data_IF_055772925646
#
_entry.id   IF_055772925646
#
_cell.length_a   1.000
_cell.length_b   1.000
_cell.length_c   1.000
_cell.angle_alpha   90.00
_cell.angle_beta   90.00
_cell.angle_gamma   90.00
#
_symmetry.space_group_name_H-M   'P 1'
#
loop_
_entity.id
_entity.type
_entity.pdbx_description
1 polymer ?
#
# COMPACT_ATOMS: atom_id res chain seq x y z
N UNK A 1 15.35 -17.73 -13.40
CA UNK A 1 15.54 -16.45 -13.41
C UNK A 1 14.71 -15.35 -13.63
N UNK A 2 14.76 -15.41 -14.95
CA UNK A 2 14.16 -13.83 -15.98
C UNK A 2 12.62 -14.62 -15.83
N UNK A 3 11.71 -15.14 -16.29
CA UNK A 3 10.49 -15.60 -15.73
C UNK A 3 9.92 -15.24 -14.40
N UNK A 4 10.83 -15.42 -13.47
CA UNK A 4 10.20 -15.49 -12.28
C UNK A 4 10.18 -13.75 -11.93
N UNK A 5 11.51 -13.12 -12.67
CA UNK A 5 11.21 -11.61 -12.38
C UNK A 5 10.04 -11.04 -13.36
N UNK A 6 9.76 -11.34 -14.68
CA UNK A 6 8.36 -11.02 -15.19
C UNK A 6 7.23 -10.93 -14.41
N UNK A 7 7.39 -12.43 -14.08
CA UNK A 7 5.74 -12.75 -13.03
C UNK A 7 5.89 -12.04 -11.73
N UNK A 8 6.89 -11.38 -11.14
CA UNK A 8 6.86 -10.33 -10.20
C UNK A 8 6.61 -8.95 -10.72
N UNK A 9 6.98 -8.72 -11.54
CA UNK A 9 6.60 -7.32 -11.94
C UNK A 9 5.36 -6.95 -12.37
N UNK A 10 4.74 -8.46 -13.40
CA UNK A 10 3.14 -8.05 -13.39
C UNK A 10 2.28 -8.38 -12.48
N UNK A 11 2.83 -9.28 -10.89
CA UNK A 11 2.14 -8.46 -9.77
C UNK A 11 2.07 -7.79 -9.31
N UNK A 12 3.56 -6.83 -9.51
CA UNK A 12 3.37 -5.80 -8.91
C UNK A 12 2.41 -4.55 -9.73
N UNK A 13 2.45 -5.01 -10.77
CA UNK A 13 1.41 -4.22 -11.71
C UNK A 13 -0.01 -4.63 -11.58
N UNK A 14 -0.68 -5.39 -11.18
CA UNK A 14 -1.80 -6.06 -10.88
C UNK A 14 -1.92 -5.43 -9.68
N UNK A 15 -1.62 -5.83 -8.54
CA UNK A 15 -1.74 -5.12 -7.04
C UNK A 15 -1.85 -3.35 -7.40
N UNK A 16 -1.32 -2.61 -8.00
CA UNK A 16 -1.22 -1.39 -7.89
C UNK A 16 -2.72 -1.05 -8.64
N UNK A 17 -3.09 -2.04 -9.77
CA UNK A 17 -4.26 -2.00 -10.28
C UNK A 17 -5.36 -2.25 -9.25
N UNK A 18 -5.46 -3.23 -8.78
CA UNK A 18 -5.92 -3.17 -7.16
C UNK A 18 -6.40 -2.55 -6.35
N UNK A 19 -4.94 -1.80 -6.32
CA UNK A 19 -4.93 -0.32 -5.15
C UNK A 19 -6.05 0.62 -5.37
N UNK A 20 -6.10 0.98 -7.28
CA UNK A 20 -6.38 1.37 -7.89
C UNK A 20 -8.25 1.37 -7.46
N UNK A 21 -8.61 0.31 -7.74
CA UNK A 21 -9.88 0.02 -7.48
C UNK A 21 -10.29 -0.10 -6.40
N UNK A 22 -9.71 -0.43 -4.98
CA UNK A 22 -9.74 -0.28 -3.57
C UNK A 22 -10.02 1.23 -3.14
N UNK A 23 -9.41 2.36 -3.66
CA UNK A 23 -9.98 3.87 -3.67
C UNK A 23 -10.79 3.74 -4.35
N UNK A 24 -11.61 3.22 -5.43
CA UNK A 24 -12.40 3.69 -6.30
C UNK A 24 -13.72 3.01 -5.45
N UNK A 25 -13.82 1.97 -4.60
CA UNK A 25 -14.67 1.16 -3.68
C UNK A 25 -14.71 2.40 -2.52
N UNK A 26 -13.54 2.55 -2.01
CA UNK A 26 -13.91 3.72 -0.91
C UNK A 26 -14.95 4.77 -1.39
N UNK A 27 -14.99 4.88 -2.16
CA UNK A 27 -15.63 6.42 -2.56
C UNK A 27 -17.00 6.36 -2.56
N UNK A 28 -17.04 4.93 -2.37
CA UNK A 28 -18.89 4.40 -2.78
C UNK A 28 -18.81 3.89 -1.10
N UNK A 29 -18.58 4.31 -0.06
CA UNK A 29 -18.50 4.22 1.50
C UNK A 29 -18.48 6.20 2.12
N UNK A 30 -17.42 6.51 1.37
CA UNK A 30 -16.71 8.13 1.88
C UNK A 30 -16.77 8.93 0.61
N UNK A 31 -18.16 9.80 0.73
CA UNK A 31 -17.90 10.81 -0.82
C UNK A 31 -17.12 11.82 -0.23
N UNK A 32 -16.98 12.13 0.47
CA UNK A 32 -16.29 13.53 1.06
C UNK A 32 -15.11 14.02 0.56
N UNK A 33 -14.48 13.09 -0.14
CA UNK A 33 -12.86 13.17 -1.04
C UNK A 33 -11.64 12.67 -0.08
N UNK A 34 -12.07 11.85 1.52
CA UNK A 34 -11.50 11.60 2.29
C UNK A 34 -10.48 10.00 1.52
N UNK A 35 -9.63 9.45 1.71
CA UNK A 35 -9.02 8.39 1.55
C UNK A 35 -9.05 7.31 2.30
N UNK A 36 -9.43 7.76 3.55
CA UNK A 36 -9.32 7.34 4.90
C UNK A 36 -9.11 5.87 5.05
N UNK A 37 -9.96 4.59 4.23
CA UNK A 37 -10.25 3.94 4.01
C UNK A 37 -9.33 2.76 2.54
N UNK A 38 -8.71 3.61 1.91
CA UNK A 38 -7.58 3.09 0.75
C UNK A 38 -6.94 1.90 1.01
N UNK A 39 -6.31 1.75 1.93
CA UNK A 39 -5.98 0.94 2.28
C UNK A 39 -6.46 -0.30 2.70
N UNK A 40 -7.38 -0.33 3.51
CA UNK A 40 -8.35 -1.71 3.22
C UNK A 40 -9.24 -2.24 2.25
N UNK A 41 -9.48 -1.32 1.67
CA UNK A 41 -10.15 -1.66 0.55
C UNK A 41 -8.90 -2.19 -0.64
N UNK A 42 -8.01 -1.70 -0.31
CA UNK A 42 -6.89 -2.27 -1.42
C UNK A 42 -6.72 -3.46 -0.70
N UNK A 43 -6.22 -3.89 0.22
CA UNK A 43 -5.88 -4.99 1.00
C UNK A 43 -7.27 -6.15 0.65
N UNK A 44 -8.09 -5.26 0.49
CA UNK A 44 -9.93 -6.69 0.18
C UNK A 44 -9.40 -6.81 -1.08
N UNK A 45 -9.15 -5.89 -1.87
CA UNK A 45 -8.89 -6.56 -3.62
C UNK A 45 -8.15 -7.25 -3.65
N UNK A 46 -7.06 -6.85 -3.19
CA UNK A 46 -5.33 -6.96 -3.59
C UNK A 46 -5.13 -8.18 -3.20
N UNK A 47 -5.56 -8.43 -2.16
CA UNK A 47 -4.95 -9.74 -1.38
C UNK A 47 -5.38 -10.74 -1.94
N UNK A 48 -5.89 -11.55 -2.73
CA UNK A 48 -5.87 -12.63 -3.87
C UNK A 48 -4.88 -12.59 -4.56
N UNK A 49 -4.28 -11.18 -5.35
CA UNK A 49 -3.13 -11.06 -6.04
C UNK A 49 -2.24 -11.35 -5.28
N UNK A 50 -1.68 -10.85 -3.92
CA UNK A 50 -0.89 -10.81 -3.43
C UNK A 50 -0.59 -12.66 -2.88
N UNK A 51 -1.70 -13.18 -2.10
CA UNK A 51 -1.48 -14.87 -2.14
C UNK A 51 -1.27 -15.02 -3.34
N UNK A 52 -1.85 -14.92 -4.45
CA UNK A 52 -1.02 -15.77 -5.51
C UNK A 52 0.43 -15.81 -5.75
N UNK A 53 0.96 -14.04 -5.87
CA UNK A 53 2.32 -14.02 -5.62
C UNK A 53 2.92 -14.71 -4.90
N UNK A 54 2.79 -15.09 -3.69
CA UNK A 54 3.48 -15.56 -2.61
C UNK A 54 3.66 -17.28 -3.20
N UNK A 55 2.14 -18.09 -3.54
CA UNK A 55 2.42 -19.08 -3.98
C UNK A 55 3.28 -19.18 -5.34
N UNK A 56 3.92 -18.63 -6.35
CA UNK A 56 3.75 -18.55 -7.37
C UNK A 56 5.04 -18.31 -7.35
N UNK A 57 5.67 -16.99 -6.34
CA UNK A 57 7.08 -16.56 -6.62
C UNK A 57 8.01 -16.49 -5.28
N UNK A 58 7.69 -17.95 -4.68
CA UNK A 58 8.62 -17.76 -3.32
C UNK A 58 9.58 -17.71 -3.22
N UNK A 59 10.18 -16.55 -3.11
CA UNK A 59 11.59 -15.93 -3.27
C UNK A 59 11.73 -14.45 -2.53
N UNK A 60 12.66 -14.26 -1.87
CA UNK A 60 12.78 -12.84 -0.87
C UNK A 60 12.83 -11.78 -2.18
N UNK A 61 12.60 -10.84 -2.08
CA UNK A 61 11.97 -9.58 -2.90
C UNK A 61 10.95 -9.45 -4.24
N UNK A 62 10.72 -10.71 -4.26
CA UNK A 62 9.15 -10.69 -4.67
C UNK A 62 8.21 -9.50 -3.85
N UNK A 63 7.57 -9.83 -2.84
CA UNK A 63 6.38 -8.71 -2.07
C UNK A 63 7.77 -7.77 -1.97
N UNK A 64 8.75 -7.51 -1.56
CA UNK A 64 9.70 -6.14 -1.54
C UNK A 64 9.60 -4.82 -3.09
N UNK A 65 9.36 -6.23 -4.11
CA UNK A 65 9.46 -5.32 -5.20
C UNK A 65 7.81 -4.64 -5.47
N UNK A 66 6.89 -5.17 -4.93
CA UNK A 66 5.54 -4.64 -5.18
C UNK A 66 5.60 -2.94 -4.10
N UNK A 67 5.86 -3.37 -2.71
CA UNK A 67 5.88 -2.30 -2.58
C UNK A 67 6.68 -1.43 -2.67
N UNK A 68 8.02 -1.64 -3.46
CA UNK A 68 8.90 -0.61 -4.15
C UNK A 68 8.09 0.45 -5.48
N UNK A 69 7.29 -0.48 -5.75
CA UNK A 69 6.41 -0.04 -7.38
C UNK A 69 5.36 1.39 -6.25
N UNK A 70 5.01 0.52 -5.11
CA UNK A 70 3.80 1.80 -4.91
C UNK A 70 4.84 2.73 -3.95
N UNK A 71 5.92 2.80 -3.71
CA UNK A 71 6.57 3.68 -2.72
C UNK A 71 6.93 4.69 -4.21
N UNK A 72 7.61 4.06 -4.98
CA UNK A 72 7.91 4.87 -5.92
C UNK A 72 6.81 5.59 -6.91
N UNK A 73 5.68 4.93 -7.22
CA UNK A 73 4.28 5.94 -7.05
C UNK A 73 4.03 7.04 -6.21
N UNK A 74 4.11 6.96 -4.97
CA UNK A 74 3.93 7.80 -3.88
C UNK A 74 4.89 8.97 -4.03
N UNK A 75 6.36 8.77 -4.49
CA UNK A 75 7.18 9.43 -4.77
C UNK A 75 6.95 10.45 -5.83
N UNK A 76 7.10 9.79 -6.76
CA UNK A 76 7.11 10.47 -8.24
C UNK A 76 5.82 11.23 -8.56
N UNK A 77 5.26 10.69 -8.02
CA UNK A 77 3.16 11.71 -7.93
C UNK A 77 3.60 13.22 -6.74
N UNK A 78 4.53 12.78 -5.61
CA UNK A 78 4.74 14.02 -4.50
C UNK A 78 3.31 14.05 -4.05
N UNK A 79 2.90 12.60 -3.16
CA UNK A 79 2.18 12.29 -2.07
C UNK A 79 1.98 13.23 -0.72
N UNK A 80 3.39 12.92 -0.66
CA UNK A 80 4.27 13.74 1.24
C UNK A 80 5.23 13.67 1.07
N UNK A 81 6.02 14.66 2.26
CA UNK A 81 7.23 14.15 2.72
C UNK A 81 7.49 12.83 2.98
N UNK A 82 7.67 11.81 2.73
CA UNK A 82 7.70 10.20 3.57
C UNK A 82 6.87 9.64 3.45
N UNK A 83 5.74 9.94 2.31
CA UNK A 83 4.50 8.89 2.10
C UNK A 83 4.90 8.02 1.44
N UNK A 84 6.36 7.59 0.99
CA UNK A 84 6.72 6.63 0.41
C UNK A 84 7.40 5.52 1.01
N UNK A 85 7.58 5.69 2.08
CA UNK A 85 8.22 5.12 3.50
C UNK A 85 7.54 3.90 3.88
N UNK A 86 6.02 3.87 3.97
CA UNK A 86 5.12 2.62 4.52
C UNK A 86 5.06 1.43 3.15
N UNK A 87 5.44 2.10 1.83
CA UNK A 87 5.83 1.24 0.93
C UNK A 87 7.19 0.17 0.87
N UNK A 88 7.91 1.09 1.53
CA UNK A 88 9.33 0.35 1.45
C UNK A 88 9.37 -0.47 2.77
N UNK A 89 9.11 0.21 4.01
CA UNK A 89 9.05 -0.56 5.12
C UNK A 89 8.25 -1.69 5.14
N UNK A 90 6.77 -1.70 4.96
CA UNK A 90 6.19 -3.09 4.82
C UNK A 90 6.23 -4.03 4.05
N UNK A 91 6.65 -3.32 2.38
CA UNK A 91 6.93 -4.32 2.00
C UNK A 91 8.67 -4.88 2.03
N UNK A 92 9.11 -4.57 2.51
CA UNK A 92 10.65 -5.64 3.01
C UNK A 92 10.16 -6.43 4.38
N UNK A 93 9.67 -6.05 5.55
CA UNK A 93 9.04 -6.75 6.72
C UNK A 93 8.12 -7.55 6.29
N UNK A 94 7.51 -7.10 5.34
CA UNK A 94 6.02 -8.43 4.81
C UNK A 94 7.16 -9.65 4.19
N UNK A 95 8.01 -9.39 2.99
CA UNK A 95 8.96 -10.32 2.67
C UNK A 95 9.68 -10.97 3.98
N UNK A 96 10.32 -10.69 4.57
CA UNK A 96 10.90 -11.36 5.81
C UNK A 96 9.86 -12.33 6.26
N UNK A 97 8.91 -11.83 6.50
CA UNK A 97 7.87 -12.75 7.68
C UNK A 97 7.72 -14.03 7.09
N UNK A 98 7.40 -13.60 5.48
CA UNK A 98 6.88 -14.83 4.45
C UNK A 98 7.99 -15.42 3.74
N UNK A 99 9.46 -15.23 4.21
CA UNK A 99 10.69 -15.65 4.10
C UNK A 99 11.11 -16.70 5.61
N UNK A 100 10.43 -16.54 6.51
CA UNK A 100 10.66 -17.46 7.74
C UNK A 100 9.93 -18.16 7.40
N UNK A 101 8.88 -18.14 6.97
CA UNK A 101 8.00 -19.60 6.78
C UNK A 101 8.22 -20.57 5.14
N UNK A 102 9.34 -19.72 4.52
CA UNK A 102 9.89 -20.24 2.92
C UNK A 102 8.70 -20.44 2.69
N UNK A 103 7.83 -19.22 2.72
CA UNK A 103 6.50 -19.48 1.65
C UNK A 103 5.81 -20.05 1.84
N UNK A 104 5.36 -21.17 2.69
CA UNK A 104 4.70 -22.33 2.73
C UNK A 104 3.71 -22.49 3.83
N UNK A 105 4.33 -21.97 5.27
CA UNK A 105 4.03 -21.79 6.30
C UNK A 105 2.50 -20.71 6.14
N UNK A 106 1.51 -20.70 6.54
CA UNK A 106 -0.53 -20.29 6.01
C UNK A 106 -0.63 -19.07 7.17
N UNK A 107 0.19 -19.30 8.19
CA UNK A 107 -0.05 -18.29 9.28
C UNK A 107 1.08 -17.15 8.89
N UNK A 108 2.66 -17.85 8.90
CA UNK A 108 3.47 -16.55 8.23
C UNK A 108 3.56 -15.68 7.17
N UNK A 109 2.37 -16.24 6.11
CA UNK A 109 2.40 -15.94 4.57
C UNK A 109 0.93 -14.70 5.23
N UNK A 110 0.13 -15.01 6.05
CA UNK A 110 -0.99 -14.03 6.14
C UNK A 110 -0.73 -13.01 7.05
N UNK A 111 -0.10 -13.07 7.89
CA UNK A 111 0.91 -12.28 9.15
C UNK A 111 1.82 -11.03 8.06
N UNK A 112 2.49 -11.83 7.03
CA UNK A 112 3.05 -11.01 5.92
C UNK A 112 2.47 -10.23 5.28
N UNK A 113 1.16 -10.92 4.35
CA UNK A 113 0.05 -10.30 3.84
C UNK A 113 -0.88 -8.88 5.11
N UNK A 114 -0.97 -9.04 5.92
CA UNK A 114 -1.37 -7.95 7.09
C UNK A 114 -0.56 -6.73 7.31
N UNK A 115 1.00 -6.96 7.16
CA UNK A 115 2.04 -5.77 7.37
C UNK A 115 2.22 -5.50 6.16
N UNK A 116 1.97 -6.01 5.11
CA UNK A 116 2.29 -5.51 3.35
C UNK A 116 0.63 -4.55 3.45
N UNK A 117 -0.30 -4.84 3.98
CA UNK A 117 -1.76 -4.11 3.56
C UNK A 117 -1.64 -2.60 4.17
N UNK A 118 -0.37 -2.45 4.76
CA UNK A 118 -0.33 -1.52 6.05
C UNK A 118 1.07 -0.28 4.81
N UNK A 119 1.06 -0.88 3.20
CA UNK A 119 1.92 -0.38 2.28
C UNK A 119 1.80 0.60 1.61
N UNK A 120 0.38 0.60 1.56
CA UNK A 120 -0.46 1.83 0.90
C UNK A 120 -0.93 3.09 1.68
N UNK A 121 -0.62 3.17 3.16
CA UNK A 121 -1.12 3.71 3.89
C UNK A 121 -0.04 5.46 3.87
N UNK A 122 1.22 5.21 3.28
CA UNK A 122 1.88 6.47 3.19
C UNK A 122 0.98 7.88 3.20
N UNK A 123 -0.06 7.87 2.10
CA UNK A 123 -0.24 9.44 1.84
C UNK A 123 -1.27 9.81 3.38
N UNK A 124 -1.87 8.99 3.73
CA UNK A 124 -2.64 8.92 4.66
C UNK A 124 -2.72 8.60 6.38
N UNK A 125 -1.40 8.05 6.56
CA UNK A 125 -0.58 7.79 7.76
C UNK A 125 -0.89 8.84 8.76
N UNK A 126 -0.46 10.16 8.46
CA UNK A 126 -0.54 11.34 9.27
C UNK A 126 -1.94 11.22 9.34
N UNK A 127 -2.46 11.68 9.20
CA UNK A 127 -4.34 11.44 8.53
C UNK A 127 -4.81 10.52 10.07
N UNK A 128 -4.50 9.57 10.35
CA UNK A 128 -4.80 8.72 11.38
C UNK A 128 -4.11 9.34 13.01
N UNK A 129 -2.61 9.42 12.82
CA UNK A 129 -1.50 9.37 14.04
C UNK A 129 -1.77 10.64 14.64
N UNK A 130 -1.70 11.96 13.31
CA UNK A 130 -0.94 12.97 13.76
C UNK A 130 -2.13 14.45 12.58
N UNK A 131 -3.33 14.11 12.91
CA UNK A 131 -4.44 14.92 12.04
C UNK A 131 -3.85 15.99 11.94
N UNK A 132 -3.98 17.06 12.72
CA UNK A 132 -3.15 18.34 13.00
C UNK A 132 -2.11 18.71 11.96
N UNK A 133 -1.22 17.72 12.35
CA UNK A 133 0.15 17.43 11.28
C UNK A 133 -0.35 17.60 9.45
N UNK A 134 -1.01 16.56 9.78
CA UNK A 134 -1.49 16.13 8.12
C UNK A 134 -2.75 17.39 7.80
N UNK A 135 -3.42 18.19 8.35
CA UNK A 135 -3.84 19.17 7.76
C UNK A 135 -2.95 20.65 7.57
N UNK A 136 -2.28 20.81 8.17
CA UNK A 136 -1.01 22.09 8.15
C UNK A 136 -0.44 21.59 6.95
N UNK A 137 -0.12 20.62 6.45
CA UNK A 137 0.61 19.66 5.49
C UNK A 137 -0.20 20.31 4.18
N UNK A 138 -1.68 20.14 4.46
CA UNK A 138 -2.40 20.27 2.97
C UNK A 138 -2.61 21.80 2.99
N UNK A 139 -2.67 22.44 4.02
CA UNK A 139 -2.82 23.78 4.04
C UNK A 139 -1.42 24.00 3.47
N UNK A 140 -0.33 23.93 3.59
CA UNK A 140 1.10 24.61 2.91
C UNK A 140 0.92 23.83 1.38
N UNK A 141 0.12 23.24 1.06
CA UNK A 141 -0.17 22.84 -0.30
C UNK A 141 -1.52 23.01 -1.17
N UNK A 142 -1.59 24.36 -0.35
CA UNK A 142 -2.37 25.62 -1.14
C UNK A 142 -3.71 24.83 -1.18
N UNK A 143 -4.59 23.89 -0.27
CA UNK A 143 -5.58 23.20 0.06
C UNK A 143 -6.62 24.34 1.05
N UNK A 144 -7.66 24.03 0.44
CA UNK A 144 -8.65 25.40 0.91
C UNK A 144 -9.01 24.87 2.77
N UNK A 145 -9.64 26.01 3.52
CA UNK A 145 -9.82 25.23 4.82
C UNK A 145 -11.25 25.00 4.75
N UNK A 146 -11.86 24.93 3.88
CA UNK A 146 -13.25 24.21 3.26
C UNK A 146 -12.68 22.89 2.71
N UNK A 147 -12.20 22.39 2.14
CA UNK A 147 -11.86 20.99 1.61
C UNK A 147 -11.40 20.41 2.59
N UNK A 148 -10.53 20.81 3.78
CA UNK A 148 -10.30 20.14 4.95
C UNK A 148 -10.80 20.26 5.63
N UNK A 149 -12.00 20.73 6.43
CA UNK A 149 -12.60 20.18 6.88
C UNK A 149 -13.59 19.42 6.60
N UNK A 150 -14.34 19.11 5.11
CA UNK A 150 -14.55 18.45 4.79
C UNK A 150 -14.21 17.00 4.80
N UNK A 151 -12.75 16.63 4.35
CA UNK A 151 -12.38 15.95 4.43
C UNK A 151 -11.69 15.06 6.06
N UNK A 152 -11.42 15.86 6.56
CA UNK A 152 -11.19 15.17 8.70
C UNK A 152 -12.04 14.60 9.20
#
# INVERSE_FOLDING_TARGET
MKKSILTTLLFAVLYFLCMGIGVLLGNLFDQTGNMFYAPAFTALVGGSVYMILVAKVPRFGAITTIGLVIALFFLGTKHGAGSFLPGIICGLLADEVAHLGKYKDKTKNFLSFIIFAFSTTGPILLMWIAPKAYMATLLARGKSQEYIDRIM
#
